data_IF_310261567404
#
_entry.id   IF_310261567404
#
_cell.length_a   1.000
_cell.length_b   1.000
_cell.length_c   1.000
_cell.angle_alpha   90.00
_cell.angle_beta   90.00
_cell.angle_gamma   90.00
#
_symmetry.space_group_name_H-M   'P 1'
#
loop_
_entity.id
_entity.type
_entity.pdbx_description
1 polymer ?
#
# COMPACT_ATOMS: atom_id res chain seq x y z
N UNK A 1 34.02 88.55 1.91
CA UNK A 1 33.39 88.06 0.86
C UNK A 1 33.55 86.40 1.37
N UNK A 2 32.19 85.51 2.07
CA UNK A 2 32.21 84.25 2.41
C UNK A 2 32.22 83.35 1.25
N UNK A 3 33.72 82.36 1.18
CA UNK A 3 33.23 81.38 0.27
C UNK A 3 33.60 79.88 1.38
N UNK A 4 33.25 79.49 2.07
CA UNK A 4 33.36 78.35 3.14
C UNK A 4 33.11 77.44 1.88
N UNK A 5 34.07 76.58 2.10
CA UNK A 5 34.07 75.36 0.91
C UNK A 5 32.64 74.51 1.53
N UNK A 6 31.90 74.16 1.04
CA UNK A 6 31.10 73.62 1.15
C UNK A 6 31.40 71.70 0.85
N UNK A 7 31.80 70.69 2.30
CA UNK A 7 31.16 69.96 2.26
C UNK A 7 31.21 68.74 0.92
N UNK A 8 32.78 68.86 -0.11
CA UNK A 8 33.02 67.87 -0.80
C UNK A 8 33.14 66.63 0.28
N UNK A 9 33.97 66.41 1.55
CA UNK A 9 33.94 65.31 1.86
C UNK A 9 32.86 64.73 2.82
N UNK A 10 31.69 64.84 2.50
CA UNK A 10 30.15 64.40 3.56
C UNK A 10 29.90 63.69 1.86
N UNK A 11 30.29 63.99 0.71
CA UNK A 11 29.30 63.46 -0.28
C UNK A 11 29.67 62.61 -0.62
N UNK A 12 31.05 62.47 -0.47
CA UNK A 12 31.78 61.38 -0.77
C UNK A 12 31.99 59.93 0.41
N UNK A 13 31.70 60.34 1.37
CA UNK A 13 31.31 59.24 2.32
C UNK A 13 29.81 58.71 2.12
N UNK A 14 28.49 59.52 1.70
CA UNK A 14 27.56 58.96 1.77
C UNK A 14 27.52 58.15 0.52
N UNK A 15 28.39 58.70 -0.50
CA UNK A 15 28.29 57.54 -1.93
C UNK A 15 28.95 56.32 -1.39
N UNK A 16 30.01 56.38 -0.47
CA UNK A 16 30.43 54.95 0.20
C UNK A 16 29.86 54.12 1.13
N UNK A 17 28.79 55.01 1.82
CA UNK A 17 27.99 53.80 2.27
C UNK A 17 26.98 53.43 1.57
N UNK A 18 26.36 53.41 0.51
CA UNK A 18 25.27 53.66 -0.07
C UNK A 18 26.06 52.58 -1.08
N UNK A 19 27.14 52.81 -1.59
CA UNK A 19 27.85 51.34 -2.34
C UNK A 19 28.23 50.05 -1.67
N UNK A 20 28.85 50.31 -0.19
CA UNK A 20 28.69 49.20 0.84
C UNK A 20 27.50 48.60 0.93
N UNK A 21 26.33 49.62 1.04
CA UNK A 21 25.03 48.72 1.35
C UNK A 21 24.70 47.93 0.30
N UNK A 22 25.01 48.70 -1.05
CA UNK A 22 24.61 47.57 -2.04
C UNK A 22 25.20 46.49 -2.28
N UNK A 23 26.40 46.37 -1.50
CA UNK A 23 27.23 45.43 -1.96
C UNK A 23 26.75 44.59 -1.06
N UNK A 24 26.75 45.16 0.07
CA UNK A 24 26.09 44.25 1.51
C UNK A 24 25.10 42.99 0.72
N UNK A 25 23.80 44.28 0.62
CA UNK A 25 22.32 43.60 -0.13
C UNK A 25 22.93 41.77 -1.38
N UNK A 26 23.60 42.64 -2.34
CA UNK A 26 24.25 41.69 -3.35
C UNK A 26 24.66 40.52 -2.74
N UNK A 27 25.56 40.67 -1.88
CA UNK A 27 26.67 39.11 -1.16
C UNK A 27 25.54 38.65 0.22
N UNK A 28 24.58 39.22 0.46
CA UNK A 28 23.47 38.38 1.03
C UNK A 28 22.48 37.72 0.29
N UNK A 29 22.24 38.64 -0.98
CA UNK A 29 21.35 37.57 -2.07
C UNK A 29 21.93 36.11 -2.67
N UNK A 30 22.96 36.43 -3.06
CA UNK A 30 24.20 35.10 -3.44
C UNK A 30 24.41 34.50 -2.55
N UNK A 31 24.67 34.90 -1.19
CA UNK A 31 24.70 33.97 -0.07
C UNK A 31 23.60 33.00 0.09
N UNK A 32 22.24 33.45 0.49
CA UNK A 32 21.15 33.15 0.63
C UNK A 32 21.13 32.17 -1.26
N UNK A 33 21.14 32.50 -2.01
CA UNK A 33 20.69 31.77 -3.35
C UNK A 33 21.54 30.43 -3.09
N UNK A 34 23.31 30.48 -2.88
CA UNK A 34 23.73 29.84 -2.96
C UNK A 34 23.45 28.61 -2.02
N UNK A 35 23.20 28.64 -0.79
CA UNK A 35 22.87 28.10 0.30
C UNK A 35 21.27 27.02 0.13
N UNK A 36 20.34 27.76 -0.49
CA UNK A 36 19.54 27.08 -0.74
C UNK A 36 19.60 25.87 -2.28
N UNK A 37 20.93 26.33 -3.08
CA UNK A 37 21.00 25.42 -4.31
C UNK A 37 21.89 24.14 -3.48
N UNK A 38 23.10 24.70 -2.40
CA UNK A 38 23.44 23.17 -1.83
C UNK A 38 22.44 22.61 -0.89
N UNK A 39 21.10 23.51 -0.57
CA UNK A 39 21.05 21.94 -0.07
C UNK A 39 20.05 21.31 -0.86
N UNK A 40 19.44 22.24 -2.14
CA UNK A 40 18.81 21.52 -3.10
C UNK A 40 19.59 19.77 -3.74
N UNK A 41 20.88 20.05 -3.66
CA UNK A 41 21.70 19.35 -4.80
C UNK A 41 21.62 18.30 -3.32
N UNK A 42 22.18 18.72 -2.16
CA UNK A 42 22.03 17.98 -1.16
C UNK A 42 21.08 16.78 -1.20
N UNK A 43 19.85 17.27 -1.21
CA UNK A 43 18.49 16.49 -1.24
C UNK A 43 18.43 16.02 -2.45
N UNK A 44 18.47 16.04 -3.68
CA UNK A 44 18.59 15.44 -4.30
C UNK A 44 19.53 14.22 -4.41
N UNK A 45 20.36 14.24 -3.61
CA UNK A 45 21.52 13.26 -3.51
C UNK A 45 20.83 12.11 -2.60
N UNK A 46 20.64 12.54 -1.29
CA UNK A 46 20.20 12.02 -0.15
C UNK A 46 18.79 11.14 -1.23
N UNK A 47 17.64 11.76 -1.62
CA UNK A 47 16.31 11.03 -2.23
C UNK A 47 17.41 9.94 -3.43
N UNK A 48 18.35 10.28 -3.73
CA UNK A 48 18.70 9.35 -4.71
C UNK A 48 19.35 8.16 -4.43
N UNK A 49 19.83 7.82 -3.12
CA UNK A 49 20.63 7.27 -2.48
C UNK A 49 19.29 6.47 -1.76
N UNK A 50 18.25 7.07 -0.79
CA UNK A 50 16.79 6.40 -0.17
C UNK A 50 16.56 5.48 -1.50
N UNK A 51 16.58 5.96 -2.41
CA UNK A 51 15.69 5.04 -3.51
C UNK A 51 16.26 3.77 -4.00
N UNK A 52 17.81 3.76 -4.27
CA UNK A 52 18.28 2.34 -4.73
C UNK A 52 18.64 1.79 -3.51
N UNK A 53 18.47 2.15 -2.12
CA UNK A 53 18.41 1.66 -0.49
C UNK A 53 17.33 0.89 -0.77
N UNK A 54 15.80 1.68 -1.15
CA UNK A 54 14.64 0.93 -1.16
C UNK A 54 14.46 -0.29 -2.18
N UNK A 55 14.78 -0.16 -3.29
CA UNK A 55 15.52 -0.97 -4.11
C UNK A 55 16.04 -1.88 -4.13
N UNK A 56 17.02 -1.98 -2.91
CA UNK A 56 18.07 -3.36 -2.72
C UNK A 56 17.43 -3.77 -1.78
N UNK A 57 15.97 -3.48 -0.72
CA UNK A 57 15.43 -3.97 0.15
C UNK A 57 13.99 -5.15 -0.58
N UNK A 58 13.70 -4.31 -2.36
CA UNK A 58 13.35 -5.04 -2.68
C UNK A 58 13.91 -6.27 -3.50
N UNK A 59 14.81 -6.37 -3.69
CA UNK A 59 15.69 -7.50 -4.12
C UNK A 59 15.95 -8.41 -3.24
N UNK A 60 16.10 -7.93 -2.03
CA UNK A 60 16.47 -8.99 -0.81
C UNK A 60 15.37 -9.39 -0.60
N UNK A 61 13.92 -9.21 -0.80
CA UNK A 61 12.68 -9.63 -0.48
C UNK A 61 12.27 -11.02 -1.55
N UNK A 62 12.79 -10.27 -2.99
CA UNK A 62 12.80 -11.07 -4.12
C UNK A 62 13.59 -12.12 -3.53
N UNK A 63 14.73 -12.40 -3.34
CA UNK A 63 15.64 -13.41 -3.12
C UNK A 63 15.29 -14.44 -2.07
N UNK A 64 14.90 -13.58 -0.85
CA UNK A 64 13.63 -14.32 0.25
C UNK A 64 12.58 -15.44 -0.07
N UNK A 65 11.56 -14.50 -1.19
CA UNK A 65 10.81 -15.18 -1.91
C UNK A 65 11.11 -16.85 -3.18
N UNK A 66 11.79 -16.04 -3.61
CA UNK A 66 12.87 -17.35 -4.45
C UNK A 66 13.85 -18.50 -4.00
N UNK A 67 13.68 -18.25 -2.48
CA UNK A 67 14.47 -19.40 -1.80
C UNK A 67 14.17 -20.22 -1.78
N UNK A 68 14.55 -21.69 -1.36
CA UNK A 68 13.17 -22.94 -1.46
C UNK A 68 12.82 -23.03 0.14
N UNK A 69 12.06 -23.27 0.46
CA UNK A 69 10.93 -23.03 1.64
C UNK A 69 9.69 -23.86 1.44
N UNK A 70 9.52 -24.98 2.07
CA UNK A 70 7.99 -25.66 2.19
C UNK A 70 6.77 -24.96 2.65
N UNK A 71 6.44 -23.90 3.59
CA UNK A 71 5.89 -23.15 4.16
C UNK A 71 5.65 -21.68 4.44
N UNK A 72 4.98 -20.59 4.15
CA UNK A 72 5.17 -19.62 4.82
C UNK A 72 3.97 -19.36 5.80
N UNK A 73 4.60 -18.57 6.96
CA UNK A 73 3.42 -18.28 8.02
C UNK A 73 3.37 -16.98 8.87
N UNK A 74 2.83 -16.16 9.52
CA UNK A 74 2.72 -14.78 9.55
C UNK A 74 3.49 -14.77 10.92
N UNK A 75 4.77 -14.09 11.06
CA UNK A 75 5.42 -13.68 12.29
C UNK A 75 4.89 -12.69 13.17
N UNK A 76 5.68 -12.98 14.73
CA UNK A 76 5.19 -12.49 15.34
C UNK A 76 5.56 -11.28 15.54
N UNK A 77 6.71 -10.73 14.81
CA UNK A 77 7.09 -9.10 15.41
C UNK A 77 7.15 -8.48 13.46
N UNK A 78 7.08 -9.59 12.57
CA UNK A 78 7.65 -9.18 11.12
C UNK A 78 6.75 -9.68 9.97
N UNK A 79 6.30 -9.20 9.26
CA UNK A 79 5.46 -10.20 8.00
C UNK A 79 5.86 -11.30 7.89
N UNK A 80 5.68 -11.81 6.47
CA UNK A 80 5.71 -13.77 6.67
C UNK A 80 7.04 -13.70 6.96
N UNK A 81 7.02 -15.11 7.43
CA UNK A 81 8.28 -15.90 7.52
C UNK A 81 8.20 -17.23 6.44
N UNK A 82 9.23 -17.34 6.10
CA UNK A 82 9.47 -18.48 4.69
C UNK A 82 10.27 -19.80 6.31
N UNK A 83 9.70 -20.78 5.93
CA UNK A 83 10.32 -22.40 6.90
C UNK A 83 10.36 -23.52 6.23
N UNK A 84 11.23 -24.20 6.23
CA UNK A 84 10.74 -25.83 5.77
C UNK A 84 10.80 -26.78 7.02
N UNK A 85 10.47 -27.95 6.04
CA UNK A 85 9.86 -28.94 7.36
C UNK A 85 10.27 -29.57 7.96
N UNK A 86 11.94 -29.39 7.69
CA UNK A 86 13.06 -29.79 9.07
C UNK A 86 13.25 -28.76 10.00
N UNK A 87 12.44 -27.65 10.41
CA UNK A 87 12.07 -26.67 11.23
C UNK A 87 13.42 -25.79 10.88
N UNK A 88 14.05 -25.84 9.49
CA UNK A 88 14.91 -24.42 9.30
C UNK A 88 13.81 -23.19 9.33
N UNK A 89 14.24 -22.52 9.60
CA UNK A 89 13.72 -21.20 9.57
C UNK A 89 14.59 -19.85 9.15
N UNK A 90 14.22 -19.46 7.84
CA UNK A 90 14.76 -18.33 7.26
C UNK A 90 15.18 -17.02 8.04
N UNK A 91 16.79 -16.85 8.69
CA UNK A 91 16.50 -15.84 10.13
C UNK A 91 16.52 -14.37 9.19
N UNK A 92 15.55 -13.48 9.89
CA UNK A 92 15.45 -12.44 9.13
C UNK A 92 15.39 -11.34 10.20
N UNK A 93 16.24 -10.53 10.58
CA UNK A 93 16.06 -9.15 10.23
C UNK A 93 15.85 -8.25 9.06
N UNK A 94 14.68 -8.05 9.05
CA UNK A 94 14.66 -6.99 7.28
C UNK A 94 15.12 -5.60 7.49
N UNK A 95 15.48 -5.14 8.63
CA UNK A 95 15.94 -3.97 8.90
C UNK A 95 17.79 -3.96 9.21
N UNK A 96 18.49 -3.09 8.14
CA UNK A 96 20.54 -3.38 8.36
C UNK A 96 20.72 -2.29 8.03
N UNK A 97 21.59 -2.07 8.03
CA UNK A 97 22.37 -0.65 7.51
C UNK A 97 22.93 -1.43 6.09
N UNK A 98 23.42 -0.09 5.06
CA UNK A 98 24.27 -0.68 3.84
C UNK A 98 24.88 0.92 3.42
N UNK A 99 25.82 0.75 3.53
CA UNK A 99 27.03 2.13 3.72
C UNK A 99 26.55 3.29 5.05
N UNK A 100 26.23 4.42 4.83
CA UNK A 100 25.73 5.10 5.84
C UNK A 100 24.15 5.27 5.88
N UNK A 101 23.44 4.51 4.76
CA UNK A 101 22.06 4.06 5.36
C UNK A 101 21.55 3.16 5.39
N UNK A 102 20.15 3.20 5.62
CA UNK A 102 19.67 1.97 6.33
C UNK A 102 18.51 1.48 4.94
N UNK A 103 18.34 0.27 5.59
CA UNK A 103 17.37 -0.62 4.88
C UNK A 103 16.16 -1.03 5.28
N UNK A 104 14.61 -0.83 5.32
CA UNK A 104 14.07 -1.66 5.63
C UNK A 104 13.04 -2.28 4.92
N UNK A 105 12.59 -4.00 4.97
CA UNK A 105 11.51 -3.86 4.44
C UNK A 105 10.57 -4.79 5.00
N UNK A 106 9.21 -5.53 4.70
CA UNK A 106 8.19 -5.96 4.90
C UNK A 106 7.81 -7.00 3.58
N UNK A 107 7.19 -8.09 3.78
CA UNK A 107 6.58 -8.80 2.87
C UNK A 107 5.09 -9.83 3.48
N UNK A 108 4.40 -9.30 2.93
CA UNK A 108 2.84 -9.61 2.89
C UNK A 108 2.59 -10.41 1.88
N UNK A 109 1.72 -11.71 2.70
CA UNK A 109 1.38 -12.91 1.57
C UNK A 109 0.19 -12.20 1.46
N UNK A 110 -0.49 -12.12 -0.26
CA UNK A 110 -1.52 -11.99 -0.75
C UNK A 110 -2.72 -13.48 -1.00
N UNK A 111 -1.81 -14.55 -0.91
CA UNK A 111 -3.16 -15.34 -0.48
C UNK A 111 -3.41 -15.58 1.14
N UNK A 112 -2.74 -14.57 1.90
CA UNK A 112 -3.88 -14.37 2.80
C UNK A 112 -4.94 -13.46 3.02
N UNK A 113 -4.96 -12.90 1.95
CA UNK A 113 -6.47 -12.27 1.43
C UNK A 113 -7.55 -12.91 0.40
N UNK A 114 -8.51 -12.45 -0.08
CA UNK A 114 -9.22 -13.14 -0.88
C UNK A 114 -9.16 -12.20 -2.11
N UNK A 115 -8.71 -12.92 -3.10
CA UNK A 115 -8.78 -12.62 -4.64
C UNK A 115 -10.33 -12.10 -5.01
N UNK A 116 -10.14 -11.02 -4.99
CA UNK A 116 -11.76 -10.51 -5.74
C UNK A 116 -12.01 -10.81 -7.20
N UNK A 117 -10.94 -10.71 -7.75
CA UNK A 117 -11.02 -11.10 -9.27
C UNK A 117 -11.55 -12.59 -9.57
N UNK A 118 -11.44 -13.72 -8.43
CA UNK A 118 -11.83 -15.03 -8.38
C UNK A 118 -12.84 -15.74 -7.51
N UNK A 119 -12.95 -14.29 -6.30
CA UNK A 119 -13.88 -15.15 -5.56
C UNK A 119 -15.46 -15.31 -5.88
N UNK A 120 -15.90 -16.58 -5.04
CA UNK A 120 -17.26 -16.61 -5.72
C UNK A 120 -18.62 -15.55 -4.62
N UNK A 121 -19.63 -15.42 -5.25
CA UNK A 121 -20.40 -15.04 -4.59
C UNK A 121 -20.61 -14.97 -3.04
N UNK A 122 -21.01 -16.20 -2.73
CA UNK A 122 -20.65 -16.83 -1.38
C UNK A 122 -19.18 -15.98 -0.87
N UNK A 123 -18.43 -16.13 -1.07
CA UNK A 123 -17.08 -15.92 -0.08
C UNK A 123 -17.00 -14.44 -0.14
N UNK A 124 -17.31 -13.76 -0.96
CA UNK A 124 -17.50 -12.00 -1.07
C UNK A 124 -18.75 -11.73 -0.12
N UNK A 125 -19.70 -12.55 0.05
CA UNK A 125 -20.76 -11.93 0.80
C UNK A 125 -20.61 -12.16 2.30
N UNK A 126 -20.21 -13.37 2.54
CA UNK A 126 -19.65 -13.54 3.79
C UNK A 126 -18.37 -13.02 4.53
N UNK A 127 -17.45 -12.18 3.24
CA UNK A 127 -16.84 -11.08 3.89
C UNK A 127 -17.52 -9.98 4.35
N UNK A 128 -18.32 -9.66 3.56
CA UNK A 128 -19.11 -7.90 3.96
C UNK A 128 -19.95 -8.74 5.21
N UNK A 129 -20.08 -9.81 5.58
CA UNK A 129 -21.18 -10.51 6.84
C UNK A 129 -20.18 -10.07 7.62
N UNK A 130 -18.75 -10.80 7.90
CA UNK A 130 -18.16 -10.48 8.83
C UNK A 130 -17.07 -9.40 9.14
N UNK A 131 -17.17 -8.52 8.08
CA UNK A 131 -16.37 -7.04 8.50
C UNK A 131 -18.35 -6.58 9.14
N UNK A 132 -19.19 -6.81 9.08
CA UNK A 132 -20.16 -5.97 9.45
C UNK A 132 -21.46 -5.08 9.10
N UNK A 133 -20.85 -5.29 7.35
CA UNK A 133 -21.88 -4.94 6.59
C UNK A 133 -23.27 -5.57 6.94
N UNK A 134 -24.53 -4.54 6.75
CA UNK A 134 -26.07 -4.93 6.39
C UNK A 134 -26.17 -6.06 5.39
N UNK A 135 -27.22 -6.79 5.92
CA UNK A 135 -27.93 -8.00 5.21
C UNK A 135 -28.12 -7.36 3.62
N UNK A 136 -28.37 -6.08 3.44
CA UNK A 136 -29.47 -5.54 2.08
C UNK A 136 -28.48 -4.65 1.09
N UNK A 137 -27.07 -4.39 2.07
CA UNK A 137 -26.20 -3.75 1.25
C UNK A 137 -25.23 -5.19 0.82
N UNK A 138 -25.05 -5.87 1.61
CA UNK A 138 -24.06 -7.45 0.86
C UNK A 138 -24.97 -7.36 -0.59
N UNK A 139 -25.86 -7.79 -0.40
CA UNK A 139 -26.57 -8.48 -2.05
C UNK A 139 -26.10 -7.39 -3.16
N UNK A 140 -26.73 -6.35 -2.87
CA UNK A 140 -25.90 -5.20 -3.87
C UNK A 140 -24.47 -4.89 -4.03
N UNK A 141 -23.53 -4.71 -2.98
CA UNK A 141 -22.37 -4.76 -3.39
C UNK A 141 -21.93 -6.64 -3.92
N UNK A 142 -21.84 -7.66 -3.40
CA UNK A 142 -21.89 -8.76 -3.56
C UNK A 142 -22.25 -8.87 -5.42
N UNK A 143 -23.54 -8.37 -5.86
CA UNK A 143 -23.88 -8.87 -7.02
C UNK A 143 -23.40 -7.78 -8.03
N UNK A 144 -22.93 -6.46 -7.36
CA UNK A 144 -22.53 -5.65 -8.44
C UNK A 144 -20.77 -5.89 -8.92
N UNK A 145 -20.15 -6.62 -7.48
CA UNK A 145 -18.68 -6.49 -7.60
C UNK A 145 -18.94 -7.98 -8.85
N UNK A 146 -19.52 -9.02 -9.39
CA UNK A 146 -19.86 -9.84 -9.63
C UNK A 146 -20.15 -9.35 -11.27
N UNK A 147 -20.79 -8.32 -11.55
CA UNK A 147 -21.51 -7.87 -13.15
C UNK A 147 -20.49 -6.98 -13.71
N UNK A 148 -19.50 -5.95 -12.36
CA UNK A 148 -18.41 -5.30 -12.85
C UNK A 148 -16.76 -5.93 -13.21
N UNK A 149 -17.06 -7.14 -12.94
CA UNK A 149 -15.86 -8.45 -13.48
C UNK A 149 -15.83 -9.31 -14.89
N UNK A 150 -17.57 -9.69 -14.98
CA UNK A 150 -17.95 -10.65 -16.06
C UNK A 150 -17.97 -9.46 -17.41
N UNK A 151 -17.81 -10.34 -18.61
CA UNK A 151 -18.02 -9.79 -19.78
C UNK A 151 -19.30 -9.20 -20.59
N UNK A 152 -20.53 -9.56 -19.95
CA UNK A 152 -21.47 -9.57 -20.03
C UNK A 152 -22.21 -8.35 -19.36
N UNK A 153 -23.33 -8.18 -19.99
CA UNK A 153 -24.13 -7.07 -20.07
C UNK A 153 -25.67 -7.42 -19.61
N UNK A 154 -25.34 -8.21 -18.43
CA UNK A 154 -27.12 -8.74 -17.55
C UNK A 154 -26.73 -8.30 -16.15
N UNK A 155 -27.09 -7.28 -15.84
CA UNK A 155 -27.28 -7.29 -14.13
C UNK A 155 -27.83 -8.79 -13.77
N UNK A 156 -26.87 -9.09 -12.21
CA UNK A 156 -27.48 -9.86 -11.59
C UNK A 156 -29.09 -9.18 -10.99
N UNK A 157 -29.71 -9.69 -10.34
CA UNK A 157 -31.07 -9.11 -9.21
C UNK A 157 -30.82 -7.81 -8.74
N UNK A 158 -29.30 -7.39 -7.96
CA UNK A 158 -29.30 -6.53 -7.23
C UNK A 158 -27.70 -5.45 -7.86
N UNK A 159 -27.32 -6.42 -8.99
CA UNK A 159 -26.15 -5.91 -9.71
C UNK A 159 -26.39 -4.52 -9.78
N UNK A 160 -25.14 -4.24 -10.78
CA UNK A 160 -25.03 -2.65 -11.68
C UNK A 160 -24.11 -3.15 -12.85
N UNK A 161 -24.56 -2.24 -14.12
CA UNK A 161 -24.09 -3.07 -15.32
C UNK A 161 -24.37 -1.25 -15.77
N UNK A 162 -23.51 -1.09 -17.21
CA UNK A 162 -23.29 0.05 -17.81
C UNK A 162 -25.03 1.04 -17.87
N UNK A 163 -25.98 0.44 -17.56
CA UNK A 163 -27.46 1.04 -17.76
C UNK A 163 -27.45 1.84 -15.99
N UNK A 164 -26.35 1.29 -15.01
CA UNK A 164 -26.65 1.94 -13.92
C UNK A 164 -25.49 3.09 -13.67
N UNK A 165 -24.62 3.05 -14.39
CA UNK A 165 -23.10 3.80 -14.27
C UNK A 165 -23.14 4.98 -14.90
N UNK A 166 -23.51 4.68 -16.30
CA UNK A 166 -24.22 5.80 -17.69
C UNK A 166 -24.78 6.93 -16.60
N UNK A 167 -26.26 6.48 -15.93
CA UNK A 167 -27.10 7.38 -14.89
C UNK A 167 -26.22 8.28 -13.57
N UNK A 168 -25.66 8.09 -13.38
CA UNK A 168 -24.35 8.56 -12.36
C UNK A 168 -24.34 10.11 -12.83
N UNK A 169 -24.11 10.83 -12.04
CA UNK A 169 -23.66 12.42 -12.39
C UNK A 169 -22.58 12.56 -12.43
N UNK A 170 -21.90 11.97 -12.73
CA UNK A 170 -20.43 11.42 -13.49
C UNK A 170 -20.37 9.98 -14.23
N UNK A 171 -20.81 9.93 -15.56
CA UNK A 171 -21.25 8.67 -15.68
C UNK A 171 -20.01 8.07 -16.37
N UNK A 172 -19.95 6.47 -16.03
CA UNK A 172 -18.80 5.75 -16.64
C UNK A 172 -19.32 4.24 -16.89
N UNK A 173 -18.45 3.57 -17.20
CA UNK A 173 -19.12 2.02 -18.11
C UNK A 173 -18.67 1.31 -16.97
N UNK A 174 -19.07 -0.08 -16.23
CA UNK A 174 -18.30 -1.35 -16.11
C UNK A 174 -17.51 -1.50 -16.67
N UNK A 175 -16.42 -2.24 -15.96
CA UNK A 175 -15.06 -2.50 -16.63
C UNK A 175 -14.98 -4.31 -17.72
N UNK A 176 -16.42 -4.53 -17.46
CA UNK A 176 -16.60 -6.02 -17.83
C UNK A 176 -15.15 -7.08 -17.87
N UNK A 177 -14.36 -6.71 -17.18
CA UNK A 177 -13.27 -7.24 -16.45
C UNK A 177 -12.76 -7.36 -15.04
N UNK A 178 -11.33 -7.61 -14.84
CA UNK A 178 -10.53 -8.18 -13.70
C UNK A 178 -10.30 -6.67 -12.91
N UNK A 179 -10.36 -6.43 -11.91
CA UNK A 179 -9.15 -5.11 -11.43
C UNK A 179 -8.73 -5.05 -11.37
N UNK A 180 -8.04 -4.39 -11.40
CA UNK A 180 -5.88 -4.16 -11.56
C UNK A 180 -6.11 -3.58 -10.67
N UNK A 181 -6.26 -2.70 -9.90
CA UNK A 181 -6.44 -2.15 -8.16
C UNK A 181 -7.18 -2.06 -7.49
N UNK A 182 -7.17 -2.28 -6.29
CA UNK A 182 -8.17 -2.38 -5.39
C UNK A 182 -9.15 -0.95 -5.41
N UNK A 183 -8.03 0.04 -5.48
CA UNK A 183 -8.71 1.22 -5.08
C UNK A 183 -9.93 1.36 -6.30
N UNK A 184 -10.30 0.94 -7.17
CA UNK A 184 -11.41 0.42 -8.53
C UNK A 184 -12.39 -0.08 -7.71
N UNK A 185 -12.61 -0.59 -6.50
CA UNK A 185 -14.16 -1.58 -5.54
C UNK A 185 -14.88 0.18 -5.51
N UNK A 186 -14.00 1.39 -4.95
CA UNK A 186 -14.96 2.22 -4.52
C UNK A 186 -16.10 2.97 -6.21
N UNK A 187 -15.60 2.05 -7.45
CA UNK A 187 -16.51 2.84 -8.13
C UNK A 187 -17.60 1.88 -8.43
N UNK A 188 -17.39 0.27 -7.63
CA UNK A 188 -18.58 -0.39 -7.65
C UNK A 188 -20.11 0.01 -6.87
N UNK A 189 -20.75 -0.31 -7.49
CA UNK A 189 -22.52 0.12 -7.22
C UNK A 189 -22.29 -0.74 -5.11
N UNK A 190 -22.72 0.32 -4.76
CA UNK A 190 -22.62 -0.06 -3.30
C UNK A 190 -21.53 -0.18 -2.35
N UNK A 191 -20.39 0.62 -2.98
CA UNK A 191 -19.24 0.52 -2.35
C UNK A 191 -18.62 1.88 -2.11
N UNK A 192 -19.26 2.07 -0.62
CA UNK A 192 -18.49 3.68 0.24
C UNK A 192 -17.29 3.35 0.50
N UNK A 193 -16.52 4.61 0.68
CA UNK A 193 -15.47 4.66 1.26
C UNK A 193 -15.08 4.66 2.71
N UNK A 194 -16.09 4.18 3.50
CA UNK A 194 -16.85 3.62 4.72
C UNK A 194 -17.00 2.13 4.46
N UNK A 195 -17.06 1.60 3.56
CA UNK A 195 -17.50 -0.13 3.23
C UNK A 195 -15.78 -0.56 3.17
N UNK A 196 -15.46 0.35 2.23
CA UNK A 196 -13.79 0.03 1.64
C UNK A 196 -13.06 0.22 2.98
N UNK A 197 -12.72 1.19 3.63
CA UNK A 197 -11.61 1.70 4.24
C UNK A 197 -11.99 1.48 6.21
N UNK A 198 -13.62 1.13 5.97
CA UNK A 198 -13.66 1.11 7.33
C UNK A 198 -14.36 2.54 8.08
N UNK A 199 -15.34 2.85 9.02
CA UNK A 199 -15.95 4.16 9.24
C UNK A 199 -14.48 5.06 9.88
N UNK A 200 -13.71 4.12 10.38
CA UNK A 200 -12.66 5.10 11.44
C UNK A 200 -11.73 5.46 10.46
N UNK A 201 -11.24 5.19 9.19
CA UNK A 201 -9.94 4.94 8.24
C UNK A 201 -10.58 5.56 6.95
N UNK A 202 -11.93 6.23 6.82
CA UNK A 202 -11.86 7.06 5.62
C UNK A 202 -10.69 8.40 5.62
N UNK A 203 -9.77 8.23 4.77
CA UNK A 203 -9.13 9.45 4.36
C UNK A 203 -9.72 11.12 4.28
N UNK A 204 -8.79 11.93 5.05
CA UNK A 204 -9.74 12.99 4.80
C UNK A 204 -9.79 13.69 3.91
N UNK A 205 -8.99 13.80 3.01
CA UNK A 205 -9.49 14.13 1.66
C UNK A 205 -10.69 13.56 0.83
N UNK A 206 -11.00 12.55 0.87
CA UNK A 206 -11.89 11.36 0.51
C UNK A 206 -13.36 12.54 0.91
N UNK A 207 -13.30 13.12 2.51
CA UNK A 207 -14.62 13.55 2.70
C UNK A 207 -14.90 15.04 2.07
N UNK A 208 -16.11 15.03 1.14
CA UNK A 208 -16.39 16.10 0.69
C UNK A 208 -17.93 15.94 1.64
N UNK A 209 -17.87 16.97 2.35
CA UNK A 209 -18.90 17.32 3.71
C UNK A 209 -19.36 15.95 4.91
N UNK A 210 -19.47 16.82 6.20
CA UNK A 210 -20.07 16.40 7.18
C UNK A 210 -20.93 15.88 6.90
N UNK A 211 -21.11 13.81 6.39
CA UNK A 211 -22.44 13.26 6.62
C UNK A 211 -21.98 12.50 7.44
N UNK A 212 -22.64 12.48 8.19
CA UNK A 212 -22.69 11.67 9.53
C UNK A 212 -22.99 10.43 8.71
N UNK A 213 -22.16 9.89 9.23
CA UNK A 213 -22.53 8.04 8.64
C UNK A 213 -23.68 7.69 8.77
N UNK A 214 -24.37 6.88 7.68
CA UNK A 214 -26.02 6.28 7.20
C UNK A 214 -25.54 5.34 8.35
N UNK A 215 -24.47 4.75 8.60
CA UNK A 215 -24.20 3.48 8.98
C UNK A 215 -24.03 3.42 10.53
N UNK A 216 -24.86 2.80 11.63
CA UNK A 216 -24.95 2.55 12.64
C UNK A 216 -24.06 1.56 13.39
N UNK A 217 -23.25 1.14 12.82
CA UNK A 217 -22.56 -0.62 13.06
C UNK A 217 -21.08 -0.21 12.84
N UNK A 218 -20.05 -0.50 13.44
CA UNK A 218 -18.85 -0.22 13.77
C UNK A 218 -18.50 -1.11 11.86
N UNK A 219 -17.75 -0.69 10.47
CA UNK A 219 -17.11 -1.29 9.52
C UNK A 219 -15.92 -1.59 9.87
N UNK A 220 -14.99 -3.06 9.63
CA UNK A 220 -13.43 -2.55 9.82
C UNK A 220 -13.02 -2.17 8.36
N UNK A 221 -14.11 -2.21 7.38
CA UNK A 221 -13.29 -1.67 6.21
C UNK A 221 -13.35 -3.24 5.14
N UNK A 222 -13.24 -3.36 4.31
CA UNK A 222 -13.03 -4.78 3.41
C UNK A 222 -11.76 -4.63 2.85
N UNK A 223 -11.09 -3.36 2.68
CA UNK A 223 -9.58 -3.16 1.64
C UNK A 223 -8.30 -3.99 1.85
N UNK A 224 -8.49 -4.16 3.57
CA UNK A 224 -7.40 -4.97 4.40
C UNK A 224 -7.70 -6.54 4.39
N UNK A 225 -8.80 -7.03 3.55
CA UNK A 225 -8.95 -8.62 3.69
C UNK A 225 -9.03 -9.05 1.87
N UNK A 226 -9.41 -8.10 1.02
CA UNK A 226 -9.09 -8.22 -0.54
C UNK A 226 -7.78 -8.20 -0.90
N UNK A 227 -7.54 -8.67 -2.43
CA UNK A 227 -6.24 -8.43 -2.98
C UNK A 227 -6.51 -9.05 -4.46
N UNK A 228 -6.52 -8.28 -5.99
CA UNK A 228 -6.48 -8.23 -7.26
C UNK A 228 -5.59 -9.41 -8.02
N UNK A 229 -4.63 -9.74 -7.06
CA UNK A 229 -3.86 -10.90 -7.41
C UNK A 229 -4.22 -12.11 -6.23
N UNK A 230 -2.95 -13.38 -7.59
CA UNK A 230 -3.04 -14.48 -6.61
C UNK A 230 -4.02 -15.70 -6.84
N UNK A 231 -3.69 -16.85 -6.45
CA UNK A 231 -4.56 -18.22 -6.93
C UNK A 231 -5.95 -18.04 -6.91
N UNK A 232 -6.54 -17.36 -5.69
CA UNK A 232 -7.72 -17.38 -5.00
C UNK A 232 -8.17 -18.27 -4.10
N UNK A 233 -6.62 -19.20 -3.78
CA UNK A 233 -6.82 -20.01 -2.86
C UNK A 233 -6.12 -19.63 -1.46
N UNK A 234 -6.71 -19.64 -0.25
CA UNK A 234 -6.18 -18.85 1.30
C UNK A 234 -5.17 -19.65 1.65
N UNK A 235 -4.19 -19.30 2.05
CA UNK A 235 -2.85 -19.68 2.73
C UNK A 235 -3.73 -19.63 4.46
N UNK A 236 -3.63 -20.76 5.04
CA UNK A 236 -3.89 -20.95 6.30
C UNK A 236 -3.17 -21.11 7.34
N UNK A 237 -2.14 -20.42 6.67
CA UNK A 237 -1.02 -20.07 7.95
C UNK A 237 -0.80 -18.53 8.17
N UNK A 238 -1.15 -17.79 7.16
CA UNK A 238 -1.14 -16.10 7.40
C UNK A 238 -2.57 -15.48 7.12
N UNK A 239 -3.74 -16.13 6.72
CA UNK A 239 -4.87 -15.22 6.55
C UNK A 239 -5.25 -15.02 7.78
N UNK A 240 -5.72 -13.89 7.89
CA UNK A 240 -6.53 -13.34 9.46
C UNK A 240 -7.75 -14.21 9.66
N UNK A 241 -8.56 -13.90 10.65
CA UNK A 241 -9.43 -14.59 11.20
C UNK A 241 -10.78 -14.60 10.18
N UNK A 242 -10.93 -13.09 9.94
CA UNK A 242 -12.32 -12.80 8.72
C UNK A 242 -11.86 -13.67 7.51
N UNK A 243 -10.98 -13.76 7.02
CA UNK A 243 -10.48 -14.20 5.74
C UNK A 243 -11.05 -15.58 5.68
N UNK A 244 -10.52 -16.13 7.50
CA UNK A 244 -10.41 -17.76 7.57
C UNK A 244 -12.10 -18.39 7.91
N UNK A 245 -13.27 -16.69 8.26
CA UNK A 245 -14.43 -17.25 8.49
C UNK A 245 -15.05 -16.74 6.97
N UNK A 246 -14.66 -15.69 6.46
CA UNK A 246 -15.60 -16.06 5.50
C UNK A 246 -15.23 -17.16 3.79
N UNK A 247 -14.08 -17.60 4.64
CA UNK A 247 -13.63 -18.60 3.08
C UNK A 247 -14.23 -19.99 3.98
N UNK A 248 -14.04 -20.36 5.17
CA UNK A 248 -14.34 -21.72 5.28
C UNK A 248 -14.85 -22.32 6.31
N UNK A 249 -15.89 -20.84 6.69
CA UNK A 249 -16.87 -20.90 8.18
C UNK A 249 -16.18 -20.31 9.69
N UNK A 250 -17.12 -20.18 10.01
CA UNK A 250 -16.42 -19.43 11.78
C UNK A 250 -15.97 -21.14 12.64
N UNK A 251 -16.78 -22.06 12.45
CA UNK A 251 -16.13 -23.16 13.25
C UNK A 251 -14.72 -23.41 12.72
N UNK A 252 -14.63 -24.29 11.25
CA UNK A 252 -13.06 -24.34 11.01
C UNK A 252 -12.35 -23.50 11.07
N UNK A 253 -12.35 -21.52 10.63
CA UNK A 253 -11.51 -20.49 11.15
C UNK A 253 -10.94 -20.83 12.36
N UNK A 254 -11.82 -21.30 13.42
CA UNK A 254 -11.15 -21.27 15.18
C UNK A 254 -10.54 -22.34 15.22
N UNK A 255 -10.63 -23.64 14.57
CA UNK A 255 -10.12 -24.86 14.28
C UNK A 255 -8.63 -24.57 14.03
N UNK A 256 -8.53 -23.69 12.83
CA UNK A 256 -7.16 -23.38 11.48
C UNK A 256 -6.30 -22.36 13.16
N UNK A 257 -6.98 -21.40 14.04
CA UNK A 257 -6.43 -20.57 14.66
C UNK A 257 -5.83 -21.30 16.04
N UNK A 258 -6.49 -21.74 16.63
CA UNK A 258 -6.00 -22.84 17.68
C UNK A 258 -4.91 -23.60 17.09
N UNK A 259 -4.65 -24.83 15.96
CA UNK A 259 -3.99 -25.33 15.31
C UNK A 259 -2.65 -24.61 14.88
N UNK A 260 -2.78 -23.11 14.69
CA UNK A 260 -1.76 -21.76 14.53
C UNK A 260 -0.67 -21.92 15.71
N UNK A 261 -1.42 -21.76 17.18
CA UNK A 261 -0.67 -21.43 18.20
C UNK A 261 -0.34 -22.45 19.00
N UNK A 262 -0.81 -24.00 18.47
CA UNK A 262 0.30 -24.58 18.60
C UNK A 262 1.56 -25.65 17.59
N UNK A 263 1.16 -25.31 16.86
CA UNK A 263 2.02 -24.74 15.60
C UNK A 263 1.55 -24.63 14.24
N UNK A 264 2.15 -23.99 12.95
CA UNK A 264 2.18 -23.75 11.40
C UNK A 264 1.75 -24.87 10.89
N UNK A 265 0.52 -25.09 10.15
CA UNK A 265 0.88 -25.82 8.58
C UNK A 265 1.92 -25.96 8.23
N UNK A 266 2.07 -27.60 8.12
CA UNK A 266 3.37 -27.60 7.14
C UNK A 266 2.44 -28.51 5.96
N UNK A 267 1.48 -28.49 5.85
CA UNK A 267 0.42 -29.04 4.58
C UNK A 267 -0.18 -28.93 4.37
N UNK A 268 -0.83 -28.58 2.97
CA UNK A 268 -2.41 -28.25 2.86
C UNK A 268 -2.99 -28.99 3.66
N UNK A 269 -4.20 -28.15 4.29
CA UNK A 269 -5.70 -28.87 5.19
C UNK A 269 -7.00 -27.95 4.70
N UNK A 270 -8.69 -28.26 5.08
CA UNK A 270 -9.43 -27.64 5.18
C UNK A 270 -9.28 -26.97 3.43
N UNK A 271 -8.79 -27.45 2.71
CA UNK A 271 -9.37 -26.81 1.55
C UNK A 271 -8.45 -26.00 1.10
N UNK A 272 -7.17 -24.91 2.01
CA UNK A 272 -6.54 -23.88 2.11
C UNK A 272 -5.02 -24.80 1.76
N UNK A 273 -4.02 -23.64 1.92
CA UNK A 273 -3.09 -23.92 0.86
C UNK A 273 -1.75 -23.44 2.17
N UNK A 274 -0.34 -23.61 2.26
CA UNK A 274 -0.05 -23.19 2.82
C UNK A 274 1.97 -22.66 2.60
N UNK A 275 1.73 -22.89 0.99
CA UNK A 275 2.82 -22.13 0.38
C UNK A 275 2.66 -21.31 -0.55
N UNK A 276 2.78 -20.08 -0.54
CA UNK A 276 2.13 -18.65 -1.27
C UNK A 276 2.88 -18.31 -2.47
N UNK A 277 2.56 -17.67 -3.18
CA UNK A 277 3.31 -17.58 -4.58
C UNK A 277 2.78 -15.77 -5.10
N UNK A 278 1.86 -15.30 -4.54
CA UNK A 278 1.80 -13.77 -4.55
C UNK A 278 1.84 -13.67 -3.33
N UNK A 279 3.13 -11.62 -3.72
CA UNK A 279 3.19 -11.47 -2.10
C UNK A 279 3.30 -9.70 -2.21
N UNK A 280 3.17 -8.84 -1.67
CA UNK A 280 3.50 -7.64 -1.58
C UNK A 280 5.06 -7.43 -0.41
N UNK A 281 5.46 -6.72 -1.46
CA UNK A 281 6.66 -6.15 -0.67
C UNK A 281 6.69 -4.52 -0.46
N UNK A 282 6.81 -4.16 0.72
CA UNK A 282 7.08 -3.01 1.18
C UNK A 282 8.80 -2.26 1.42
N UNK A 283 9.45 -1.27 0.87
CA UNK A 283 10.53 -1.23 1.56
C UNK A 283 11.11 -0.12 1.29
N UNK A 284 11.28 0.45 2.29
CA UNK A 284 12.15 1.91 2.92
C UNK A 284 13.52 1.77 2.92
N UNK A 285 14.15 2.93 2.25
CA UNK A 285 15.41 3.16 2.06
C UNK A 285 15.24 4.71 2.91
N UNK A 286 16.72 4.35 3.78
CA UNK A 286 16.22 5.75 4.52
C UNK A 286 18.05 6.23 4.06
N UNK A 287 18.57 7.25 3.58
CA UNK A 287 19.63 8.02 3.48
C UNK A 287 20.54 8.61 4.98
N UNK A 288 21.52 8.97 5.34
CA UNK A 288 22.23 9.34 6.29
C UNK A 288 21.32 9.92 7.33
N UNK A 289 21.13 9.39 8.46
CA UNK A 289 20.76 9.52 9.72
C UNK A 289 19.69 10.85 9.62
N UNK A 290 18.66 10.61 8.47
CA UNK A 290 18.40 12.00 8.44
C UNK A 290 16.40 11.37 7.93
N UNK A 291 15.59 12.47 8.09
CA UNK A 291 13.70 11.94 7.75
C UNK A 291 13.74 11.74 6.36
N UNK A 292 14.65 11.79 5.39
CA UNK A 292 14.49 11.38 4.11
C UNK A 292 14.57 10.23 3.69
N UNK A 293 13.15 9.42 3.44
CA UNK A 293 13.31 7.85 3.15
C UNK A 293 12.89 8.18 1.34
N UNK A 294 12.49 6.81 0.83
CA UNK A 294 12.08 6.29 0.16
C UNK A 294 11.54 5.13 -0.04
N UNK A 295 9.97 5.26 -0.52
CA UNK A 295 9.19 4.19 0.01
C UNK A 295 9.30 3.35 -1.45
N UNK A 296 9.12 2.04 -1.50
CA UNK A 296 8.65 1.27 -3.12
C UNK A 296 7.72 0.11 -2.54
N UNK A 297 6.80 0.20 -3.28
CA UNK A 297 5.32 -0.58 -3.03
C UNK A 297 5.52 -2.24 -4.33
N UNK A 298 5.83 -2.85 -4.29
CA UNK A 298 5.79 -3.89 -5.17
C UNK A 298 4.88 -5.18 -5.13
N UNK A 299 4.24 -5.56 -6.11
CA UNK A 299 3.26 -6.59 -5.78
C UNK A 299 4.03 -7.83 -6.76
N UNK A 300 4.09 -8.98 -6.67
CA UNK A 300 4.99 -10.02 -7.51
C UNK A 300 4.52 -10.99 -7.13
N UNK A 301 4.55 -12.18 -8.43
CA UNK A 301 3.88 -13.47 -8.17
C UNK A 301 5.38 -14.04 -8.76
N UNK A 302 5.32 -15.16 -7.85
CA UNK A 302 6.64 -16.50 -8.11
C UNK A 302 5.82 -17.46 -9.05
N UNK A 303 6.32 -17.76 -10.05
CA UNK A 303 5.89 -18.79 -10.68
C UNK A 303 6.94 -20.12 -10.41
N UNK A 304 5.64 -21.13 -10.02
CA UNK A 304 6.13 -22.13 -9.25
C UNK A 304 6.85 -22.96 -10.16
N UNK A 305 6.82 -23.62 -11.22
CA UNK A 305 6.98 -24.06 -12.29
C UNK A 305 9.06 -23.58 -12.83
N UNK A 306 9.30 -22.41 -12.36
CA UNK A 306 10.72 -21.45 -12.65
C UNK A 306 10.64 -20.58 -11.52
N UNK A 307 12.10 -20.82 -11.34
CA UNK A 307 12.63 -19.49 -10.00
C UNK A 307 12.39 -17.80 -10.89
N UNK A 308 11.50 -17.92 -11.42
CA UNK A 308 11.06 -16.16 -11.98
C UNK A 308 9.90 -15.80 -11.63
N UNK A 309 10.15 -14.62 -11.31
CA UNK A 309 9.22 -13.36 -10.62
C UNK A 309 8.73 -12.61 -12.04
N UNK A 310 7.22 -12.52 -11.71
CA UNK A 310 6.47 -11.25 -12.48
C UNK A 310 5.79 -10.33 -11.36
N UNK A 311 6.58 -9.00 -11.98
CA UNK A 311 6.31 -8.03 -11.13
C UNK A 311 4.31 -7.43 -11.70
N UNK A 312 3.65 -7.31 -10.60
CA UNK A 312 2.18 -7.07 -10.80
C UNK A 312 1.88 -5.68 -11.24
N UNK A 313 2.29 -5.03 -10.01
CA UNK A 313 2.05 -3.67 -9.67
C UNK A 313 3.96 -3.03 -9.22
N UNK A 314 3.62 -1.53 -9.30
CA UNK A 314 4.58 -0.89 -8.87
C UNK A 314 4.42 -0.01 -8.32
N UNK A 315 4.76 0.75 -7.01
CA UNK A 315 4.67 2.58 -6.95
C UNK A 315 5.81 2.34 -6.43
N UNK A 316 6.23 3.82 -6.70
CA UNK A 316 7.74 4.66 -6.16
C UNK A 316 6.84 5.61 -5.26
N UNK A 317 6.58 5.74 -3.70
CA UNK A 317 6.07 7.01 -3.34
C UNK A 317 7.29 7.51 -2.58
N UNK A 318 7.55 8.84 -2.58
CA UNK A 318 8.37 9.74 -1.84
C UNK A 318 7.42 10.77 -0.73
#
# INVERSE_FOLDING_TARGET
>A
MLRKQIGEKGIAFIMVLWVMALLTILVTEFAYSMRTEVRAARNFKEEAEAYYLALAGINMAIAEILSEYDFNYQGEKSGVLFAKRDGTRMPLNREFPIGDGRVSYTIIDEESKININVASRGMIWDLLRVTGIEIENRDVITDSILDWRDINQLSQLNGAEDDHYLKLAYPYEAKDGNFDTLEELLLVNGVTPEVFYGINNVPLDVFREEKKSAFSNEYSGIAEYVTTTGTGLININTASEKVLEARFGFAVANQIIAQRQAGHFQQPSYGGIVKSTSFTILSRGYAQNGPIYHEIKAIIERNTARPEIKIKYWNESI
#
